data_IF_088258596123
#
_entry.id   IF_088258596123
#
_cell.length_a   1.000
_cell.length_b   1.000
_cell.length_c   1.000
_cell.angle_alpha   90.00
_cell.angle_beta   90.00
_cell.angle_gamma   90.00
#
_symmetry.space_group_name_H-M   'P 1'
#
loop_
_entity.id
_entity.type
_entity.pdbx_description
1 polymer ?
#
# COMPACT_ATOMS: atom_id res chain seq x y z
N UNK A 1 -46.86 3.66 -22.83
CA UNK A 1 -46.79 2.97 -21.33
C UNK A 1 -45.66 1.80 -21.06
N UNK A 2 -44.63 2.16 -21.12
CA UNK A 2 -43.36 0.86 -20.50
C UNK A 2 -42.74 2.05 -19.82
N UNK A 3 -42.32 1.68 -18.39
CA UNK A 3 -41.21 2.28 -17.38
C UNK A 3 -40.69 0.55 -17.12
N UNK A 4 -40.01 0.32 -17.58
CA UNK A 4 -39.36 -1.09 -17.28
C UNK A 4 -38.21 -0.67 -16.19
N UNK A 5 -38.22 -0.90 -15.03
CA UNK A 5 -37.51 -0.73 -14.07
C UNK A 5 -36.03 -1.31 -14.03
N UNK A 6 -35.47 -0.54 -14.26
CA UNK A 6 -33.81 -1.29 -14.30
C UNK A 6 -33.09 -1.15 -12.84
N UNK A 7 -33.52 -2.65 -12.59
CA UNK A 7 -33.19 -2.59 -11.06
C UNK A 7 -32.02 -4.00 -10.75
N UNK A 8 -31.40 -4.01 -11.50
CA UNK A 8 -30.41 -5.24 -12.03
C UNK A 8 -28.95 -4.65 -11.44
N UNK A 9 -28.73 -3.71 -11.68
CA UNK A 9 -27.23 -3.64 -11.28
C UNK A 9 -26.60 -2.95 -10.43
N UNK A 10 -27.02 -2.88 -9.38
CA UNK A 10 -26.38 -2.38 -7.97
C UNK A 10 -25.72 -3.48 -7.26
N UNK A 11 -26.28 -4.85 -7.26
CA UNK A 11 -25.49 -5.70 -6.67
C UNK A 11 -24.20 -6.91 -6.92
N UNK A 12 -23.80 -5.87 -8.32
CA UNK A 12 -22.86 -7.07 -8.69
C UNK A 12 -21.39 -5.91 -7.67
N UNK A 13 -21.68 -4.96 -8.02
CA UNK A 13 -20.37 -3.71 -7.43
C UNK A 13 -20.66 -3.78 -6.05
N UNK A 14 -21.55 -4.02 -5.05
CA UNK A 14 -21.34 -4.07 -4.06
C UNK A 14 -19.97 -5.12 -3.44
N UNK A 15 -20.27 -6.32 -4.49
CA UNK A 15 -19.56 -7.52 -3.54
C UNK A 15 -18.06 -7.60 -4.39
N UNK A 16 -17.88 -6.67 -5.12
CA UNK A 16 -16.41 -6.28 -5.50
C UNK A 16 -15.95 -5.27 -4.68
N UNK A 17 -16.64 -4.45 -4.43
CA UNK A 17 -15.78 -3.38 -3.32
C UNK A 17 -15.65 -4.18 -2.10
N UNK A 18 -16.44 -4.99 -1.51
CA UNK A 18 -16.36 -5.85 -0.15
C UNK A 18 -15.41 -6.51 -0.28
N UNK A 19 -15.24 -7.52 -1.25
CA UNK A 19 -13.83 -8.13 -1.80
C UNK A 19 -12.28 -7.36 -1.44
N UNK A 20 -12.23 -5.90 -2.35
CA UNK A 20 -10.94 -5.40 -2.33
C UNK A 20 -10.83 -4.83 -1.04
N UNK A 21 -11.53 -4.07 -0.26
CA UNK A 21 -11.46 -3.71 0.91
C UNK A 21 -11.02 -4.77 1.80
N UNK A 22 -11.56 -6.40 2.03
CA UNK A 22 -11.04 -7.25 2.55
C UNK A 22 -9.41 -8.19 2.11
N UNK A 23 -9.04 -7.67 0.93
CA UNK A 23 -7.93 -7.59 0.35
C UNK A 23 -6.86 -6.83 0.65
N UNK A 24 -7.37 -5.62 0.38
CA UNK A 24 -6.40 -4.26 1.88
C UNK A 24 -6.00 -4.63 2.60
N UNK A 25 -6.92 -4.80 3.58
CA UNK A 25 -6.61 -4.78 4.90
C UNK A 25 -5.66 -6.36 5.34
N UNK A 26 -5.73 -7.09 4.90
CA UNK A 26 -4.95 -8.65 4.85
C UNK A 26 -3.59 -8.23 4.21
N UNK A 27 -3.48 -7.22 3.35
CA UNK A 27 -2.17 -7.07 2.35
C UNK A 27 -1.67 -6.39 3.09
N UNK A 28 -2.37 -5.03 4.32
CA UNK A 28 -1.36 -4.09 5.14
C UNK A 28 -1.20 -4.96 6.16
N UNK A 29 -1.71 -6.05 6.66
CA UNK A 29 -1.59 -7.03 8.30
C UNK A 29 -0.33 -7.52 8.04
N UNK A 30 -0.11 -8.03 6.54
CA UNK A 30 1.13 -8.84 6.13
C UNK A 30 2.18 -7.90 5.96
N UNK A 31 2.18 -6.87 5.65
CA UNK A 31 3.44 -5.61 5.84
C UNK A 31 3.80 -5.35 6.94
N UNK A 32 2.69 -5.30 7.71
CA UNK A 32 3.27 -4.78 9.09
C UNK A 32 3.94 -5.81 9.42
N UNK A 33 3.24 -7.20 9.80
CA UNK A 33 4.16 -8.61 9.92
C UNK A 33 5.54 -8.89 9.62
N UNK A 34 5.43 -8.30 8.41
CA UNK A 34 6.85 -8.27 7.36
C UNK A 34 7.72 -7.61 8.43
N UNK A 35 7.63 -5.97 8.54
CA UNK A 35 8.63 -5.23 8.98
C UNK A 35 8.91 -5.69 10.43
N UNK A 36 8.00 -6.00 11.17
CA UNK A 36 8.27 -6.70 12.78
C UNK A 36 8.98 -8.32 12.56
N UNK A 37 9.10 -9.10 11.39
CA UNK A 37 9.81 -10.15 11.38
C UNK A 37 11.01 -10.44 10.66
N UNK A 38 11.32 -9.01 10.27
CA UNK A 38 12.86 -8.78 9.84
C UNK A 38 13.80 -9.27 10.80
N UNK A 39 14.56 -10.12 10.31
CA UNK A 39 15.61 -10.27 11.56
C UNK A 39 16.73 -9.40 11.48
N UNK A 40 16.62 -8.78 12.21
CA UNK A 40 17.59 -7.68 12.58
C UNK A 40 18.65 -8.03 12.96
N UNK A 41 19.51 -8.63 12.83
CA UNK A 41 20.76 -9.53 12.86
C UNK A 41 21.76 -8.05 13.59
N UNK A 42 21.03 -7.08 15.12
CA UNK A 42 22.56 -6.31 15.61
C UNK A 42 22.20 -6.77 16.56
N UNK A 43 23.27 -7.15 17.68
CA UNK A 43 23.72 -7.57 18.71
C UNK A 43 23.68 -6.96 19.81
N UNK A 44 22.80 -5.61 20.10
CA UNK A 44 23.11 -4.71 20.91
C UNK A 44 21.61 -4.36 21.52
N UNK A 45 21.67 -4.68 22.66
CA UNK A 45 20.85 -3.81 23.47
C UNK A 45 19.26 -3.65 23.19
N UNK A 46 18.80 -4.57 23.91
CA UNK A 46 17.27 -4.25 24.79
C UNK A 46 17.19 -2.77 25.43
N UNK A 47 17.01 -1.54 24.50
CA UNK A 47 16.19 -0.43 25.06
C UNK A 47 15.53 0.10 24.20
N UNK A 48 13.93 -0.21 24.72
CA UNK A 48 12.78 0.29 24.23
C UNK A 48 12.43 1.53 23.89
N UNK A 49 13.48 2.08 22.92
CA UNK A 49 13.08 3.55 22.15
C UNK A 49 12.38 2.91 21.36
N UNK A 50 11.05 3.88 21.37
CA UNK A 50 10.09 3.73 20.25
C UNK A 50 10.98 4.91 19.55
N UNK A 51 11.82 5.11 18.70
CA UNK A 51 12.04 5.52 17.83
C UNK A 51 11.07 6.30 16.90
N UNK A 52 10.87 7.16 17.04
CA UNK A 52 10.05 8.32 16.08
C UNK A 52 10.13 7.95 14.70
N UNK A 53 9.87 7.01 13.79
CA UNK A 53 9.81 6.46 12.37
C UNK A 53 9.98 7.93 11.60
N UNK A 54 11.23 7.81 10.86
CA UNK A 54 11.09 9.73 10.13
C UNK A 54 10.31 9.53 9.45
N UNK A 55 9.53 9.99 9.19
CA UNK A 55 8.11 10.60 7.62
C UNK A 55 9.29 10.80 6.78
N UNK A 56 9.14 9.77 6.25
CA UNK A 56 9.84 9.97 4.51
C UNK A 56 8.79 10.83 3.51
N UNK A 57 9.46 11.12 2.42
CA UNK A 57 8.97 11.57 1.68
C UNK A 57 8.65 10.40 0.61
N UNK A 58 7.00 10.20 -0.24
CA UNK A 58 6.93 9.45 -0.66
C UNK A 58 8.01 8.93 -1.67
N UNK A 59 7.68 10.09 -2.93
CA UNK A 59 9.92 9.53 -3.42
C UNK A 59 10.85 9.54 -3.49
N UNK A 60 11.00 9.49 -2.22
CA UNK A 60 12.28 9.12 -1.40
C UNK A 60 11.58 7.40 -0.70
N UNK A 61 10.41 7.42 -0.55
CA UNK A 61 10.46 5.51 0.15
C UNK A 61 10.31 4.46 -1.83
N UNK A 62 10.08 5.43 -2.73
CA UNK A 62 9.82 5.14 -3.80
C UNK A 62 10.94 4.33 -4.35
N UNK A 63 11.94 5.39 -4.31
CA UNK A 63 13.72 5.02 -4.40
C UNK A 63 14.17 4.09 -3.77
N UNK A 64 13.86 4.14 -2.78
CA UNK A 64 14.05 3.45 -1.75
C UNK A 64 13.71 1.96 -2.12
N UNK A 65 12.76 1.24 -2.44
CA UNK A 65 12.00 0.44 -2.72
C UNK A 65 12.94 0.10 -4.02
N UNK A 66 13.13 0.83 -4.81
CA UNK A 66 13.75 0.50 -6.01
C UNK A 66 15.25 0.08 -6.36
N UNK A 67 15.81 1.01 -5.41
CA UNK A 67 16.98 0.60 -4.80
C UNK A 67 17.49 -0.59 -4.35
N UNK A 68 16.40 -1.05 -3.35
CA UNK A 68 16.42 -2.42 -2.30
C UNK A 68 16.16 -3.60 -3.38
N UNK A 69 15.40 -3.55 -4.62
CA UNK A 69 14.76 -4.48 -5.27
C UNK A 69 16.28 -4.92 -6.26
N UNK A 70 17.02 -3.34 -6.47
CA UNK A 70 18.20 -4.19 -7.55
C UNK A 70 19.19 -4.40 -6.79
N UNK A 71 19.49 -4.00 -5.71
CA UNK A 71 20.68 -4.60 -4.68
C UNK A 71 20.58 -5.93 -4.85
N UNK A 72 19.10 -6.48 -3.86
CA UNK A 72 18.73 -7.94 -4.44
C UNK A 72 19.41 -8.53 -5.57
N UNK A 73 18.55 -8.01 -6.61
CA UNK A 73 18.96 -8.60 -7.85
C UNK A 73 20.46 -8.36 -8.51
N UNK A 74 21.29 -7.87 -7.83
CA UNK A 74 22.30 -7.49 -8.03
C UNK A 74 23.52 -8.71 -7.79
N UNK A 75 23.29 -8.75 -5.87
CA UNK A 75 23.97 -9.55 -5.22
C UNK A 75 23.49 -10.86 -5.24
N UNK A 76 22.67 -11.49 -5.93
CA UNK A 76 22.38 -12.56 -5.89
C UNK A 76 21.65 -13.03 -4.85
N UNK A 77 20.97 -12.49 -3.64
CA UNK A 77 20.71 -12.72 -2.22
C UNK A 77 19.39 -13.66 -2.38
N UNK A 78 20.04 -14.89 -1.91
CA UNK A 78 18.61 -16.05 -1.66
C UNK A 78 17.63 -15.49 -1.05
N UNK A 79 16.59 -14.43 -1.88
CA UNK A 79 15.57 -14.17 -1.55
C UNK A 79 14.28 -14.93 -2.05
N UNK A 80 13.41 -15.11 -1.29
CA UNK A 80 12.43 -16.10 -2.30
C UNK A 80 11.87 -15.07 -3.10
N UNK A 81 11.28 -15.79 -4.59
CA UNK A 81 10.46 -15.31 -5.07
C UNK A 81 9.11 -14.39 -4.43
N UNK A 82 8.63 -14.77 -3.01
CA UNK A 82 7.49 -14.32 -2.86
C UNK A 82 8.24 -12.61 -2.25
N UNK A 83 8.73 -12.41 -1.65
CA UNK A 83 9.47 -11.14 -0.99
C UNK A 83 9.75 -10.07 -2.01
N UNK A 84 10.37 -10.89 -3.30
CA UNK A 84 10.24 -9.74 -4.28
C UNK A 84 9.22 -8.94 -4.97
N UNK A 85 8.02 -10.04 -4.57
CA UNK A 85 6.72 -10.27 -5.54
C UNK A 85 6.27 -9.05 -3.77
N UNK A 86 6.22 -9.12 -2.96
CA UNK A 86 6.03 -7.94 -1.53
C UNK A 86 6.39 -6.92 -2.01
N UNK A 87 8.09 -6.86 -1.96
CA UNK A 87 8.43 -5.02 -2.57
C UNK A 87 7.48 -5.05 -3.63
N UNK A 88 7.67 -5.11 -4.82
CA UNK A 88 6.76 -4.60 -5.59
C UNK A 88 5.79 -4.49 -5.56
N UNK A 89 4.46 -5.23 -5.06
CA UNK A 89 3.05 -4.90 -4.02
C UNK A 89 3.17 -3.67 -3.31
N UNK A 90 4.10 -3.77 -2.44
CA UNK A 90 4.43 -2.26 -1.70
C UNK A 90 4.07 -1.24 -2.44
N UNK A 91 5.02 -0.89 -3.67
CA UNK A 91 5.71 0.01 -4.77
C UNK A 91 4.49 0.19 -5.39
N UNK A 92 3.67 -0.33 -5.61
CA UNK A 92 2.35 0.09 -6.47
C UNK A 92 1.36 0.14 -4.90
N UNK A 93 1.28 -0.22 -4.07
CA UNK A 93 0.42 0.26 -3.48
C UNK A 93 0.47 2.00 -3.01
N UNK A 94 1.71 2.29 -2.55
CA UNK A 94 2.38 3.28 -2.07
C UNK A 94 2.03 4.64 -3.20
N UNK A 95 2.15 3.93 -4.50
CA UNK A 95 1.62 4.77 -5.49
C UNK A 95 0.21 4.92 -5.44
N UNK A 96 -0.57 3.99 -5.22
CA UNK A 96 -2.16 4.32 -5.49
C UNK A 96 -2.48 4.78 -4.37
N UNK A 97 -2.42 4.98 -3.26
CA UNK A 97 -2.25 5.94 -1.89
C UNK A 97 -1.95 7.63 -2.41
N UNK A 98 -1.03 8.04 -2.80
CA UNK A 98 -0.53 8.62 -3.34
C UNK A 98 -1.44 9.68 -4.85
N UNK A 99 -1.81 8.97 -5.61
CA UNK A 99 -2.73 9.33 -6.53
C UNK A 99 -4.14 9.34 -5.82
N UNK A 100 -4.85 8.36 -4.87
CA UNK A 100 -6.41 9.04 -4.14
C UNK A 100 -5.81 9.84 -3.79
N UNK A 101 -5.17 10.21 -2.65
CA UNK A 101 -5.16 10.93 -2.24
C UNK A 101 -4.90 12.77 -2.87
N UNK A 102 -4.00 12.77 -3.96
CA UNK A 102 -4.59 13.34 -4.68
C UNK A 102 -5.93 13.88 -5.27
N UNK A 103 -6.46 12.63 -5.73
CA UNK A 103 -7.92 12.65 -5.84
C UNK A 103 -8.56 13.22 -5.11
N UNK A 104 -8.56 12.68 -3.85
CA UNK A 104 -9.72 13.05 -2.90
C UNK A 104 -9.28 14.76 -2.25
N UNK A 105 -7.93 15.68 -2.92
CA UNK A 105 -7.60 16.94 -2.31
C UNK A 105 -8.77 17.56 -3.67
N UNK A 106 -8.32 16.92 -4.87
CA UNK A 106 -9.11 18.14 -6.21
C UNK A 106 -10.23 17.94 -5.95
N UNK A 107 -11.10 16.95 -5.36
CA UNK A 107 -12.31 16.99 -4.96
C UNK A 107 -12.80 18.10 -4.20
N UNK A 108 -12.04 17.86 -2.89
CA UNK A 108 -12.43 18.35 -2.05
C UNK A 108 -12.44 20.35 -2.06
N UNK A 109 -11.05 20.85 -2.96
CA UNK A 109 -11.54 21.61 -3.74
C UNK A 109 -12.41 22.29 -4.86
N UNK A 110 -12.85 21.25 -5.35
CA UNK A 110 -13.93 21.77 -6.10
C UNK A 110 -15.46 21.83 -5.50
N UNK A 111 -15.41 21.13 -4.08
CA UNK A 111 -16.74 21.03 -3.47
C UNK A 111 -16.21 22.55 -2.51
N UNK A 112 -15.28 23.22 -1.74
CA UNK A 112 -15.03 24.14 -1.52
C UNK A 112 -15.61 25.67 -2.54
N UNK A 113 -14.92 25.32 -3.72
CA UNK A 113 -15.78 26.29 -4.74
C UNK A 113 -16.82 26.40 -5.13
N UNK A 114 -17.88 25.27 -5.01
CA UNK A 114 -18.98 24.88 -4.79
C UNK A 114 -20.43 25.63 -4.30
N UNK A 115 -20.05 26.23 -2.64
CA UNK A 115 -20.26 26.43 -1.54
C UNK A 115 -20.38 28.26 -1.47
#
# INVERSE_FOLDING_TARGET
>A
MEILNNNFTSMYEETELEAFVSEEAELEAKIINLIEHLPIDDPLDSESEKEQEEIVKIGDAIIGLDNLIKYIQQNDLEITSSLIKELYSLKKYIIYLCNESKRQAILEEFINLMV
#
